data_IF_161599147978
#
_entry.id   IF_161599147978
#
_cell.length_a   1.000
_cell.length_b   1.000
_cell.length_c   1.000
_cell.angle_alpha   90.00
_cell.angle_beta   90.00
_cell.angle_gamma   90.00
#
_symmetry.space_group_name_H-M   'P 1'
#
loop_
_entity.id
_entity.type
_entity.pdbx_description
1 polymer ?
#
# COMPACT_ATOMS: atom_id res chain seq x y z
N UNK A 1 48.57 -3.35 14.27
CA UNK A 1 48.65 -4.43 15.17
C UNK A 1 47.29 -4.57 15.82
N UNK A 2 46.20 -5.11 15.43
CA UNK A 2 45.83 -6.72 16.37
C UNK A 2 44.96 -7.55 14.94
N UNK A 3 45.30 -8.97 14.71
CA UNK A 3 44.43 -9.00 13.83
C UNK A 3 43.56 -10.45 14.99
N UNK A 4 41.90 -10.55 14.74
CA UNK A 4 41.65 -11.78 15.18
C UNK A 4 40.09 -12.05 14.09
N UNK A 5 40.66 -13.49 13.18
CA UNK A 5 40.65 -14.57 13.26
C UNK A 5 38.87 -14.95 13.38
N UNK A 6 38.37 -15.79 12.65
CA UNK A 6 37.95 -16.65 11.90
C UNK A 6 36.86 -17.75 13.02
N UNK A 7 35.75 -17.66 12.61
CA UNK A 7 35.48 -19.15 12.85
C UNK A 7 34.52 -19.34 11.47
N UNK A 8 34.58 -20.86 11.13
CA UNK A 8 33.94 -21.73 10.44
C UNK A 8 33.45 -22.57 11.35
N UNK A 9 31.80 -22.84 10.86
CA UNK A 9 31.38 -23.82 11.55
C UNK A 9 30.76 -24.05 9.87
N UNK A 10 31.24 -25.71 9.58
CA UNK A 10 30.81 -26.48 8.28
C UNK A 10 29.64 -27.44 9.57
N UNK A 11 28.64 -27.70 8.59
CA UNK A 11 27.55 -28.72 9.05
C UNK A 11 27.67 -29.48 7.99
N UNK A 12 27.86 -31.39 8.26
CA UNK A 12 27.66 -31.79 7.70
C UNK A 12 26.26 -32.69 7.48
N UNK A 13 25.58 -32.98 6.00
CA UNK A 13 24.56 -33.62 5.54
C UNK A 13 24.75 -35.74 6.27
N UNK A 14 23.84 -35.69 6.47
CA UNK A 14 23.19 -36.65 6.99
C UNK A 14 21.92 -37.76 6.30
N UNK A 15 22.16 -38.05 5.35
CA UNK A 15 21.19 -38.93 4.55
C UNK A 15 20.94 -40.28 5.03
N UNK A 16 20.27 -40.45 5.25
CA UNK A 16 19.26 -41.64 5.95
C UNK A 16 18.06 -41.96 5.05
N UNK A 17 18.02 -43.41 3.79
CA UNK A 17 17.13 -44.12 3.51
C UNK A 17 16.96 -45.26 4.50
N UNK A 18 15.65 -45.65 4.53
CA UNK A 18 15.17 -46.47 4.98
C UNK A 18 14.06 -47.11 4.30
N UNK A 19 14.39 -48.14 3.52
CA UNK A 19 13.41 -48.89 2.34
C UNK A 19 12.75 -50.13 3.45
N UNK A 20 11.32 -49.61 3.38
CA UNK A 20 10.60 -50.31 4.26
C UNK A 20 9.10 -50.91 3.49
N UNK A 21 9.40 -51.75 2.68
CA UNK A 21 8.12 -52.59 2.10
C UNK A 21 7.45 -53.33 3.35
N UNK A 22 6.11 -52.55 2.91
CA UNK A 22 4.99 -53.81 3.73
C UNK A 22 4.15 -54.55 2.46
N UNK A 23 3.78 -55.59 3.17
CA UNK A 23 2.78 -56.49 2.89
C UNK A 23 1.14 -56.16 2.95
N UNK A 24 0.84 -56.65 1.19
CA UNK A 24 -0.65 -56.42 1.34
C UNK A 24 -1.39 -56.95 2.32
N UNK A 25 -2.26 -56.66 2.70
CA UNK A 25 -3.35 -57.27 3.90
C UNK A 25 -4.99 -56.69 3.07
N UNK A 26 -5.24 -57.46 2.47
CA UNK A 26 -7.07 -57.07 1.65
C UNK A 26 -7.88 -57.63 3.04
N UNK A 27 -8.03 -56.69 3.40
CA UNK A 27 -9.39 -56.56 4.54
C UNK A 27 -10.76 -56.03 4.05
N UNK A 28 -11.86 -56.31 4.20
CA UNK A 28 -13.22 -56.55 3.96
C UNK A 28 -13.68 -55.53 4.22
N UNK A 29 -13.94 -54.59 3.09
CA UNK A 29 -14.71 -52.91 3.31
C UNK A 29 -15.74 -52.76 4.02
N UNK A 30 -16.39 -52.22 5.35
CA UNK A 30 -17.36 -52.19 6.38
C UNK A 30 -18.40 -51.61 4.99
N UNK A 31 -19.14 -51.77 4.96
CA UNK A 31 -20.47 -51.08 4.27
C UNK A 31 -21.14 -49.67 4.81
N UNK A 32 -20.52 -48.59 4.31
CA UNK A 32 -20.48 -47.39 4.33
C UNK A 32 -22.18 -46.96 4.63
N UNK A 33 -22.43 -46.40 5.60
CA UNK A 33 -23.38 -45.88 6.09
C UNK A 33 -24.03 -44.55 5.18
N UNK A 34 -25.58 -44.11 4.42
CA UNK A 34 -25.90 -43.06 4.08
C UNK A 34 -25.30 -41.90 4.29
N UNK A 35 -24.90 -40.91 4.20
CA UNK A 35 -24.54 -39.25 3.85
C UNK A 35 -25.62 -39.25 3.79
N UNK A 36 -26.00 -38.22 5.18
CA UNK A 36 -26.99 -37.67 5.41
C UNK A 36 -27.13 -36.54 4.78
N UNK A 37 -27.93 -35.58 3.92
CA UNK A 37 -27.55 -34.22 3.46
C UNK A 37 -26.98 -33.15 4.45
N UNK A 38 -25.80 -32.59 4.35
CA UNK A 38 -25.25 -31.49 4.61
C UNK A 38 -25.65 -29.96 4.83
N UNK A 39 -26.31 -30.14 5.21
CA UNK A 39 -27.68 -28.42 5.47
C UNK A 39 -26.38 -27.92 4.71
N UNK A 40 -26.60 -26.85 3.56
CA UNK A 40 -25.22 -26.06 3.21
C UNK A 40 -25.60 -25.19 4.85
N UNK A 41 -23.95 -25.28 5.29
CA UNK A 41 -23.19 -24.09 5.96
C UNK A 41 -24.54 -22.66 5.63
N UNK A 42 -24.85 -21.96 6.67
CA UNK A 42 -25.37 -20.74 6.75
C UNK A 42 -23.78 -19.57 6.23
N UNK A 43 -24.02 -19.49 4.86
CA UNK A 43 -23.17 -18.14 4.78
C UNK A 43 -22.69 -17.10 5.65
N UNK A 44 -22.13 -16.76 6.64
CA UNK A 44 -21.37 -16.09 7.64
C UNK A 44 -21.88 -15.02 6.68
N UNK A 45 -23.13 -14.06 6.76
CA UNK A 45 -23.09 -12.81 6.18
C UNK A 45 -21.51 -11.90 6.80
N UNK A 46 -21.24 -11.42 5.66
CA UNK A 46 -19.74 -10.94 6.37
C UNK A 46 -20.25 -9.72 6.92
N UNK A 47 -19.07 -9.39 8.49
CA UNK A 47 -20.01 -8.53 9.33
C UNK A 47 -19.76 -7.23 8.87
N UNK A 48 -20.51 -5.83 8.54
CA UNK A 48 -20.28 -4.51 7.87
C UNK A 48 -19.02 -4.24 7.60
N UNK A 49 -18.26 -3.83 6.90
CA UNK A 49 -16.99 -3.53 7.16
C UNK A 49 -17.11 -2.06 6.32
N UNK A 50 -16.58 -1.34 7.26
CA UNK A 50 -16.10 0.31 6.97
C UNK A 50 -14.97 0.50 5.76
N UNK A 51 -15.11 0.90 4.64
CA UNK A 51 -14.41 1.16 4.22
C UNK A 51 -13.69 2.48 3.82
N UNK A 52 -12.07 2.43 3.60
CA UNK A 52 -11.52 4.15 3.04
C UNK A 52 -11.77 4.27 2.44
N UNK A 53 -12.17 5.46 2.10
CA UNK A 53 -12.36 5.91 0.40
C UNK A 53 -11.00 6.36 -0.29
N UNK A 54 -10.93 5.89 -1.36
CA UNK A 54 -9.21 6.13 -1.86
C UNK A 54 -9.47 7.99 -2.40
N UNK A 55 -8.42 8.20 -2.98
CA UNK A 55 -7.92 9.81 -3.27
C UNK A 55 -7.09 9.91 -3.88
N UNK A 56 -6.72 10.54 -4.69
CA UNK A 56 -5.70 11.11 -5.53
C UNK A 56 -4.88 12.02 -4.42
N UNK A 57 -5.51 13.08 -3.69
CA UNK A 57 -5.14 14.00 -3.06
C UNK A 57 -4.55 15.25 -4.00
N UNK A 58 -3.25 15.69 -3.55
CA UNK A 58 -2.71 16.41 -4.71
C UNK A 58 -1.89 16.12 -6.05
N UNK A 59 -2.14 14.48 -6.07
CA UNK A 59 -1.29 13.81 -7.06
C UNK A 59 -2.02 14.38 -8.66
N UNK A 60 -1.32 14.04 -9.61
CA UNK A 60 -1.77 14.17 -11.32
C UNK A 60 -2.70 13.09 -11.31
N UNK A 61 -3.30 12.90 -12.37
CA UNK A 61 -4.21 11.86 -12.92
C UNK A 61 -2.88 10.67 -13.05
N UNK A 62 -3.61 9.47 -12.96
CA UNK A 62 -2.82 8.15 -13.68
C UNK A 62 -1.89 8.03 -12.34
N UNK A 63 -1.88 7.92 -10.81
CA UNK A 63 -1.23 7.68 -9.61
C UNK A 63 -1.97 6.51 -9.67
N UNK A 64 -3.01 6.16 -10.21
CA UNK A 64 -3.65 4.75 -9.74
C UNK A 64 -2.31 3.32 -10.42
N UNK A 65 -1.88 3.23 -11.22
CA UNK A 65 -0.94 2.99 -11.86
C UNK A 65 0.48 3.21 -11.49
N UNK A 66 0.95 1.79 -11.60
CA UNK A 66 3.01 2.26 -11.61
C UNK A 66 3.43 3.01 -12.01
N UNK A 67 4.54 4.07 -12.25
CA UNK A 67 4.82 4.91 -13.16
C UNK A 67 6.21 5.02 -13.17
N UNK A 68 6.68 5.18 -14.47
CA UNK A 68 8.37 5.16 -14.54
C UNK A 68 8.72 6.73 -14.83
N UNK A 69 9.57 7.50 -13.78
CA UNK A 69 10.21 8.27 -14.36
C UNK A 69 11.53 8.31 -14.30
N UNK A 70 11.65 8.40 -15.83
CA UNK A 70 13.25 8.63 -16.68
C UNK A 70 14.11 9.95 -16.14
N UNK A 71 15.55 10.01 -16.63
CA UNK A 71 16.07 10.85 -16.80
C UNK A 71 15.91 11.82 -17.92
N UNK A 72 15.33 11.41 -18.94
CA UNK A 72 14.81 12.38 -20.60
C UNK A 72 13.63 13.29 -19.73
N UNK A 73 12.99 12.60 -19.47
CA UNK A 73 11.55 13.25 -18.70
C UNK A 73 11.74 14.43 -17.90
N UNK A 74 13.39 14.65 -17.34
CA UNK A 74 13.19 15.66 -16.40
C UNK A 74 13.91 16.75 -17.30
N UNK A 75 14.77 15.87 -18.08
CA UNK A 75 15.19 17.82 -19.83
C UNK A 75 14.05 17.98 -20.26
N UNK A 76 13.09 17.73 -20.17
CA UNK A 76 11.81 18.49 -20.82
C UNK A 76 11.45 19.02 -20.05
N UNK A 77 11.00 18.75 -18.89
CA UNK A 77 10.25 19.44 -17.74
C UNK A 77 10.79 20.44 -17.65
N UNK A 78 12.23 20.50 -17.34
CA UNK A 78 13.17 21.83 -16.55
C UNK A 78 13.06 22.67 -17.81
N UNK A 79 13.28 22.26 -19.15
CA UNK A 79 13.02 23.29 -19.99
C UNK A 79 12.13 23.61 -20.33
N UNK A 80 10.96 23.42 -19.96
CA UNK A 80 9.38 23.91 -19.88
C UNK A 80 9.23 24.80 -18.71
N UNK A 81 9.53 24.76 -17.54
CA UNK A 81 9.32 24.83 -16.42
C UNK A 81 10.61 26.43 -16.08
N UNK A 82 11.53 26.20 -16.60
CA UNK A 82 12.40 27.48 -16.98
C UNK A 82 11.97 28.58 -18.02
N UNK A 83 11.43 28.31 -19.17
CA UNK A 83 10.62 28.71 -19.97
C UNK A 83 9.20 29.43 -19.43
N UNK A 84 8.52 28.63 -18.99
CA UNK A 84 7.45 29.11 -17.95
C UNK A 84 8.22 30.39 -17.03
N UNK A 85 8.90 30.26 -16.25
CA UNK A 85 9.36 31.26 -15.54
C UNK A 85 10.10 32.14 -16.03
N UNK A 86 10.52 32.18 -17.19
CA UNK A 86 10.92 33.22 -17.62
C UNK A 86 9.76 34.21 -18.26
N UNK A 87 8.71 33.22 -18.80
CA UNK A 87 7.62 33.93 -19.59
C UNK A 87 6.73 34.80 -17.94
N UNK A 88 6.37 34.23 -17.29
CA UNK A 88 5.60 35.12 -16.21
C UNK A 88 6.57 36.08 -15.40
N UNK A 89 7.95 36.18 -15.31
CA UNK A 89 9.04 36.80 -15.12
C UNK A 89 8.97 38.34 -15.88
N UNK A 90 8.59 38.45 -17.03
CA UNK A 90 8.97 38.83 -18.29
C UNK A 90 7.16 39.89 -18.31
N UNK A 91 5.95 39.15 -17.81
CA UNK A 91 4.75 39.51 -18.20
C UNK A 91 4.36 40.63 -16.80
N UNK A 92 5.19 39.68 -15.84
CA UNK A 92 4.57 40.41 -14.54
C UNK A 92 5.26 41.14 -13.65
N UNK A 93 6.61 41.55 -14.28
CA UNK A 93 7.84 42.44 -13.85
C UNK A 93 7.95 42.14 -12.52
N UNK A 94 7.82 40.80 -11.87
CA UNK A 94 8.77 40.63 -10.54
C UNK A 94 8.79 39.61 -10.43
N UNK A 95 10.12 39.56 -9.90
CA UNK A 95 10.84 38.44 -9.62
C UNK A 95 10.01 37.53 -8.88
N UNK A 96 9.19 36.12 -9.66
CA UNK A 96 8.98 35.17 -8.91
C UNK A 96 9.52 34.69 -7.75
N UNK A 97 10.36 35.70 -6.43
CA UNK A 97 10.21 35.01 -5.41
C UNK A 97 9.50 33.68 -4.74
N UNK A 98 9.89 32.41 -5.14
CA UNK A 98 9.43 31.55 -4.70
C UNK A 98 9.70 30.16 -6.41
N UNK A 99 11.24 30.03 -6.18
CA UNK A 99 11.24 28.93 -7.37
C UNK A 99 10.82 27.76 -6.08
N UNK A 100 9.80 27.12 -6.04
CA UNK A 100 9.59 25.57 -5.67
C UNK A 100 10.83 24.88 -5.99
N UNK A 101 12.00 24.26 -5.60
CA UNK A 101 12.95 23.73 -5.89
C UNK A 101 11.75 22.51 -6.38
N UNK A 102 12.77 22.25 -7.85
CA UNK A 102 12.26 20.76 -8.50
C UNK A 102 12.50 19.29 -7.87
N UNK A 103 11.32 19.05 -7.66
CA UNK A 103 11.56 17.63 -7.06
C UNK A 103 11.21 16.78 -8.67
N UNK A 104 11.89 15.67 -8.46
CA UNK A 104 12.00 14.67 -9.21
C UNK A 104 10.03 13.61 -8.84
N UNK A 105 9.69 13.76 -8.10
CA UNK A 105 8.32 13.67 -7.22
C UNK A 105 7.09 14.13 -8.11
N UNK A 106 7.76 15.44 -8.48
CA UNK A 106 6.82 16.35 -9.08
C UNK A 106 6.52 15.92 -10.54
N UNK A 107 7.16 14.91 -10.71
CA UNK A 107 7.31 14.40 -12.43
C UNK A 107 6.11 13.03 -12.45
N UNK A 108 5.63 13.57 -13.25
CA UNK A 108 4.25 12.03 -13.69
C UNK A 108 4.57 10.93 -13.85
N UNK A 109 6.05 11.54 -14.79
CA UNK A 109 5.96 9.64 -15.10
C UNK A 109 5.32 9.33 -16.44
N UNK A 110 6.12 8.20 -16.89
CA UNK A 110 5.22 7.50 -18.07
C UNK A 110 4.67 6.18 -17.24
N UNK A 111 3.73 5.70 -17.86
CA UNK A 111 2.82 4.62 -17.25
C UNK A 111 3.37 3.16 -17.91
N UNK A 112 3.66 2.21 -16.83
CA UNK A 112 5.19 1.53 -17.55
C UNK A 112 4.00 0.04 -18.34
N UNK A 113 4.44 0.40 -19.93
CA UNK A 113 3.55 -0.19 -20.82
C UNK A 113 3.13 -1.86 -20.64
N UNK A 114 4.13 -2.38 -20.07
CA UNK A 114 4.65 -3.72 -20.10
C UNK A 114 3.83 -4.38 -18.82
N UNK A 115 3.52 -3.52 -17.53
CA UNK A 115 2.71 -3.57 -16.65
C UNK A 115 1.45 -3.27 -16.33
N UNK A 116 1.19 -2.30 -17.44
CA UNK A 116 -0.43 -1.93 -17.73
C UNK A 116 -1.59 -2.56 -17.14
N UNK A 117 -1.47 -3.81 -17.93
CA UNK A 117 -3.03 -4.90 -17.42
C UNK A 117 -2.62 -5.45 -15.88
N UNK A 118 -1.41 -5.62 -15.32
CA UNK A 118 -0.67 -6.48 -14.41
C UNK A 118 -1.84 -5.60 -13.13
N UNK A 119 -2.03 -6.75 -11.98
CA UNK A 119 -2.38 -6.04 -10.88
C UNK A 119 -1.22 -5.33 -9.83
N UNK A 120 -0.09 -5.94 -10.07
CA UNK A 120 1.57 -5.55 -9.47
C UNK A 120 1.51 -4.28 -9.71
N UNK A 121 1.10 -3.76 -10.62
CA UNK A 121 0.96 -2.35 -11.27
C UNK A 121 -0.19 -0.86 -10.49
N UNK A 122 -1.00 -1.61 -10.45
CA UNK A 122 -2.32 -1.20 -9.12
C UNK A 122 -1.27 -0.68 -7.97
N UNK A 123 -2.22 0.83 -7.67
CA UNK A 123 -1.10 1.42 -6.71
C UNK A 123 -1.65 0.68 -5.40
N UNK A 124 -0.77 0.06 -4.42
CA UNK A 124 -1.07 -0.56 -3.08
C UNK A 124 -2.13 0.67 -2.03
N UNK A 125 -2.17 1.81 -2.37
CA UNK A 125 -3.24 2.65 -1.74
C UNK A 125 -5.13 2.17 -2.33
N UNK A 126 -5.33 1.83 -3.54
CA UNK A 126 -6.04 1.55 -3.72
C UNK A 126 -6.65 -0.18 -3.41
N UNK A 127 -5.78 -0.99 -3.08
CA UNK A 127 -5.83 -2.32 -2.53
C UNK A 127 -5.27 -2.88 -1.46
N UNK A 128 -4.28 -3.53 -1.38
CA UNK A 128 -3.95 -3.88 0.03
C UNK A 128 -3.83 -2.81 1.37
N UNK A 129 -3.31 -1.93 0.64
CA UNK A 129 -3.12 -0.85 2.00
C UNK A 129 -4.77 -0.15 2.17
N UNK A 130 -5.41 0.08 1.22
CA UNK A 130 -7.15 -0.14 1.82
C UNK A 130 -7.23 -1.16 2.30
N UNK A 131 -7.24 -2.60 2.17
CA UNK A 131 -7.66 -3.64 2.78
C UNK A 131 -7.62 -3.80 4.30
N UNK A 132 -5.75 -3.14 4.55
CA UNK A 132 -5.70 -3.43 5.94
C UNK A 132 -5.76 -2.57 6.74
N UNK A 133 -5.73 -0.91 5.98
CA UNK A 133 -6.29 -0.38 6.59
C UNK A 133 -8.27 -0.10 7.55
N UNK A 134 -9.01 -0.55 6.16
CA UNK A 134 -10.15 -0.74 6.35
C UNK A 134 -10.39 -1.64 7.45
N UNK A 135 -9.49 -2.50 7.73
CA UNK A 135 -9.90 -3.32 9.36
C UNK A 135 -9.72 -2.16 10.09
N UNK A 136 -8.63 -1.84 10.48
CA UNK A 136 -8.31 -0.74 11.68
C UNK A 136 -9.65 0.20 11.68
N UNK A 137 -10.13 0.31 10.57
CA UNK A 137 -11.03 1.64 10.76
C UNK A 137 -12.49 0.70 10.96
N UNK A 138 -12.85 -0.37 10.30
CA UNK A 138 -13.98 -1.46 11.20
C UNK A 138 -14.01 -1.13 12.35
N UNK A 139 -13.04 -1.61 13.12
CA UNK A 139 -12.78 -1.42 14.52
C UNK A 139 -13.10 -0.91 15.18
N UNK A 140 -12.74 0.71 14.91
CA UNK A 140 -12.86 1.73 15.15
C UNK A 140 -14.44 2.16 14.74
N UNK A 141 -14.60 1.98 14.56
CA UNK A 141 -16.24 2.55 14.02
C UNK A 141 -17.34 1.46 14.85
N UNK A 142 -16.98 0.31 15.09
CA UNK A 142 -17.77 -0.54 15.19
C UNK A 142 -17.74 -0.31 17.29
N UNK A 143 -16.56 -0.21 17.66
CA UNK A 143 -16.48 0.59 18.76
C UNK A 143 -17.53 1.90 18.91
N UNK A 144 -17.11 2.71 18.40
CA UNK A 144 -17.84 4.30 18.50
C UNK A 144 -19.50 3.87 18.27
N UNK A 145 -19.68 3.06 17.16
CA UNK A 145 -21.72 2.54 17.12
C UNK A 145 -22.05 1.79 18.50
N UNK A 146 -20.53 0.90 18.95
CA UNK A 146 -21.24 0.14 20.46
C UNK A 146 -21.78 1.10 21.76
N UNK A 147 -20.24 2.01 21.65
CA UNK A 147 -20.33 3.41 22.97
C UNK A 147 -22.01 4.62 22.56
N UNK A 148 -22.05 4.79 21.62
CA UNK A 148 -22.87 5.85 20.82
C UNK A 148 -24.48 4.68 21.26
N UNK A 149 -24.26 3.16 20.87
CA UNK A 149 -25.97 2.72 21.23
C UNK A 149 -26.37 2.63 23.01
N UNK A 150 -24.09 2.05 23.33
CA UNK A 150 -24.88 2.30 24.87
C UNK A 150 -25.12 3.34 25.78
N UNK A 151 -24.68 4.52 25.26
CA UNK A 151 -25.18 5.96 25.82
C UNK A 151 -26.78 6.11 25.25
N UNK A 152 -26.82 5.96 23.83
CA UNK A 152 -28.81 5.85 23.63
C UNK A 152 -30.26 4.97 24.55
N UNK A 153 -29.12 3.82 25.29
CA UNK A 153 -29.86 3.45 25.81
C UNK A 153 -30.08 3.80 27.23
N UNK A 154 -29.07 4.53 27.78
CA UNK A 154 -28.96 5.49 28.94
C UNK A 154 -30.00 7.01 29.09
N UNK A 155 -29.56 7.54 27.93
CA UNK A 155 -30.35 8.56 27.50
C UNK A 155 -31.63 9.12 27.31
N UNK A 156 -32.55 8.12 27.58
CA UNK A 156 -33.91 7.62 27.33
C UNK A 156 -34.53 7.99 25.81
N UNK A 157 -33.13 7.94 24.70
CA UNK A 157 -33.72 7.96 23.11
C UNK A 157 -34.43 7.30 22.60
N UNK A 158 -35.47 7.40 21.94
CA UNK A 158 -36.79 6.67 20.98
C UNK A 158 -35.92 5.58 20.30
N UNK A 159 -36.86 4.42 20.05
CA UNK A 159 -36.27 3.32 19.52
C UNK A 159 -36.05 3.46 18.05
N UNK A 160 -36.05 4.23 17.72
CA UNK A 160 -35.26 4.30 16.20
C UNK A 160 -33.79 5.19 16.42
N UNK A 161 -33.84 6.11 17.07
CA UNK A 161 -32.49 6.42 17.81
C UNK A 161 -31.46 5.54 18.17
N UNK A 162 -32.06 5.00 18.85
CA UNK A 162 -31.37 3.32 19.21
C UNK A 162 -30.89 2.61 18.69
N UNK A 163 -31.72 2.00 17.44
CA UNK A 163 -31.53 1.53 16.16
C UNK A 163 -30.26 2.36 15.11
N UNK A 164 -30.77 3.36 14.68
CA UNK A 164 -29.31 4.09 14.03
C UNK A 164 -28.15 4.14 14.74
N UNK A 165 -28.00 4.12 16.01
CA UNK A 165 -26.72 4.28 16.89
C UNK A 165 -26.23 2.94 16.79
N UNK A 166 -26.98 1.69 16.80
CA UNK A 166 -26.18 0.67 16.18
C UNK A 166 -25.68 0.55 15.02
N UNK A 167 -25.52 1.15 14.36
CA UNK A 167 -25.45 0.72 12.58
C UNK A 167 -23.95 1.56 12.82
N UNK A 168 -23.27 0.18 12.24
CA UNK A 168 -22.10 0.58 11.59
C UNK A 168 -22.03 1.61 10.61
N UNK A 169 -20.88 2.80 10.00
CA UNK A 169 -20.82 3.15 9.21
C UNK A 169 -19.84 2.29 8.16
N UNK A 170 -20.55 2.22 6.88
CA UNK A 170 -19.99 1.74 5.50
C UNK A 170 -18.52 2.50 5.77
N UNK A 171 -18.43 3.96 5.23
CA UNK A 171 -17.94 4.88 4.73
C UNK A 171 -16.73 5.23 5.88
N UNK A 172 -15.58 4.87 5.68
CA UNK A 172 -14.89 6.05 6.55
C UNK A 172 -15.16 7.65 6.29
N UNK A 173 -15.26 8.29 7.34
CA UNK A 173 -15.04 9.72 7.50
C UNK A 173 -13.59 10.29 6.80
N UNK A 174 -12.01 9.96 7.06
CA UNK A 174 -11.09 10.07 6.89
C UNK A 174 -10.77 9.65 5.29
N UNK A 175 -10.15 9.98 4.41
CA UNK A 175 -10.15 9.30 2.72
C UNK A 175 -8.28 8.83 3.50
N UNK A 176 -8.15 7.97 2.46
CA UNK A 176 -6.54 7.58 2.53
C UNK A 176 -6.11 8.16 1.02
N UNK A 177 -5.30 9.24 0.86
CA UNK A 177 -5.16 10.08 -0.03
C UNK A 177 -3.56 9.19 -0.61
N UNK A 178 -3.88 8.94 -1.92
CA UNK A 178 -2.43 8.66 -2.39
C UNK A 178 -1.35 10.18 -2.44
N UNK A 179 -0.15 8.65 -2.10
CA UNK A 179 1.32 9.60 -2.61
C UNK A 179 1.74 9.03 -3.70
N UNK A 180 3.01 9.44 -3.97
CA UNK A 180 3.54 8.88 -5.29
C UNK A 180 3.48 6.66 -5.17
N UNK A 181 3.41 6.58 -6.48
CA UNK A 181 3.64 4.95 -6.83
C UNK A 181 4.25 5.06 -8.10
N UNK A 182 5.92 4.95 -8.10
CA UNK A 182 6.36 5.41 -9.31
C UNK A 182 8.14 4.61 -9.09
N UNK A 183 8.56 4.16 -10.17
CA UNK A 183 9.66 4.43 -10.00
C UNK A 183 10.97 5.22 -10.52
N UNK A 184 11.56 5.77 -9.80
CA UNK A 184 12.32 6.95 -9.90
C UNK A 184 13.77 6.51 -10.34
N UNK A 185 14.49 7.17 -11.49
CA UNK A 185 15.76 7.52 -11.72
C UNK A 185 16.58 8.19 -10.65
N UNK A 186 17.84 7.15 -9.82
CA UNK A 186 18.36 7.93 -9.33
C UNK A 186 19.35 8.94 -9.49
N UNK A 187 20.70 8.48 -10.55
CA UNK A 187 21.66 9.31 -10.81
C UNK A 187 21.64 10.25 -11.94
N UNK A 188 22.11 11.61 -11.83
CA UNK A 188 21.95 12.41 -12.79
C UNK A 188 23.04 12.11 -13.86
N UNK A 189 23.74 11.80 -13.49
CA UNK A 189 24.95 11.42 -14.30
C UNK A 189 25.59 9.83 -14.12
N UNK A 190 26.12 9.16 -15.05
CA UNK A 190 26.29 8.05 -15.28
C UNK A 190 25.92 7.40 -16.25
N UNK A 191 26.53 5.94 -16.68
CA UNK A 191 25.96 5.03 -17.34
C UNK A 191 24.97 4.07 -17.00
N UNK A 192 25.17 3.80 -15.47
CA UNK A 192 24.02 3.01 -15.23
C UNK A 192 22.88 3.68 -14.85
N UNK A 193 21.47 3.29 -15.69
CA UNK A 193 20.31 3.44 -14.95
C UNK A 193 19.83 3.13 -14.24
N UNK A 194 20.45 3.21 -12.47
CA UNK A 194 19.92 3.07 -10.90
C UNK A 194 18.30 3.92 -10.62
N UNK A 195 17.16 2.95 -10.45
CA UNK A 195 15.89 3.29 -10.20
C UNK A 195 15.65 2.85 -8.79
N UNK A 196 14.91 3.62 -8.39
CA UNK A 196 14.01 3.30 -7.15
C UNK A 196 12.70 3.02 -6.99
N UNK A 197 12.04 2.48 -6.07
CA UNK A 197 10.92 2.46 -5.95
C UNK A 197 10.27 3.35 -4.90
N UNK A 198 9.22 4.52 -5.07
CA UNK A 198 8.91 5.05 -4.08
C UNK A 198 7.36 5.22 -3.83
N UNK A 199 7.05 5.31 -3.27
CA UNK A 199 5.67 4.97 -2.74
C UNK A 199 5.21 5.67 -1.38
N UNK A 200 3.88 6.26 -1.07
CA UNK A 200 3.36 7.21 -0.81
C UNK A 200 1.91 6.66 0.12
N UNK A 201 1.68 7.44 0.95
CA UNK A 201 0.06 7.37 1.41
C UNK A 201 -0.35 8.53 2.42
N UNK A 202 -1.22 8.95 2.70
CA UNK A 202 -1.66 10.05 3.71
C UNK A 202 -3.20 9.54 4.49
N UNK A 203 -3.02 9.34 5.47
CA UNK A 203 -4.42 8.91 6.44
C UNK A 203 -5.12 10.78 6.70
N UNK A 204 -6.13 10.99 6.60
CA UNK A 204 -7.04 12.09 6.77
C UNK A 204 -6.95 13.76 5.42
N UNK A 205 -7.83 14.03 5.95
CA UNK A 205 -8.09 15.47 5.02
C UNK A 205 -6.68 16.59 5.66
N UNK A 206 -6.46 16.72 4.50
CA UNK A 206 -5.76 18.31 4.70
C UNK A 206 -5.80 19.43 5.36
N UNK A 207 -5.14 19.60 6.66
CA UNK A 207 -6.38 21.03 7.43
C UNK A 207 -5.27 21.73 7.74
N UNK A 208 -6.07 22.87 7.85
CA UNK A 208 -4.77 24.05 8.04
C UNK A 208 -4.36 23.89 9.85
N UNK A 209 -4.92 23.21 10.86
CA UNK A 209 -4.79 23.06 12.29
C UNK A 209 -4.09 21.26 12.55
N UNK A 210 -4.37 20.70 11.51
CA UNK A 210 -4.23 19.25 11.80
C UNK A 210 -3.49 18.56 10.14
N UNK A 211 -2.20 18.66 10.54
CA UNK A 211 -1.32 18.14 9.31
C UNK A 211 -1.78 16.34 8.81
N UNK A 212 -2.26 15.97 7.71
CA UNK A 212 -2.11 14.52 7.10
C UNK A 212 -1.32 13.55 8.27
N UNK A 213 -1.57 12.05 8.59
CA UNK A 213 -0.51 11.37 8.56
C UNK A 213 -0.18 10.64 7.60
N UNK A 214 1.31 11.08 7.24
CA UNK A 214 2.15 10.23 6.31
C UNK A 214 2.79 9.42 6.46
N UNK A 215 2.43 8.39 5.07
CA UNK A 215 3.95 7.84 4.86
C UNK A 215 4.58 7.08 4.08
N UNK A 216 5.87 7.81 3.86
CA UNK A 216 6.62 7.15 2.77
C UNK A 216 7.60 5.92 2.72
N UNK A 217 7.73 5.75 1.71
CA UNK A 217 8.35 4.29 1.67
C UNK A 217 9.46 4.28 0.38
N UNK A 218 10.98 4.48 0.22
CA UNK A 218 11.65 4.40 -0.53
C UNK A 218 12.56 2.87 -0.53
N UNK A 219 12.97 2.32 -1.54
CA UNK A 219 13.72 1.15 -1.63
C UNK A 219 15.20 1.50 -1.81
N UNK A 220 16.19 0.64 -1.79
CA UNK A 220 17.54 1.08 -2.10
C UNK A 220 17.31 0.69 -3.96
N UNK A 221 18.46 1.82 -4.51
CA UNK A 221 18.24 1.94 -5.81
C UNK A 221 19.32 1.17 -6.48
N UNK A 222 18.36 0.28 -7.94
CA UNK A 222 18.84 -0.89 -8.16
C UNK A 222 18.58 -0.70 -9.80
N UNK A 223 19.45 -1.25 -10.74
CA UNK A 223 19.43 -1.19 -12.27
C UNK A 223 18.30 -1.66 -12.72
N UNK A 224 17.99 -0.94 -13.69
CA UNK A 224 16.52 -1.60 -14.43
C UNK A 224 16.53 -2.62 -14.59
N UNK A 225 17.95 -3.44 -15.31
CA UNK A 225 17.83 -4.67 -15.63
C UNK A 225 17.31 -5.78 -14.27
N UNK A 226 17.68 -5.04 -13.47
CA UNK A 226 16.99 -5.91 -11.69
C UNK A 226 15.45 -5.96 -11.40
N UNK A 227 15.25 -4.80 -12.10
CA UNK A 227 13.62 -4.44 -11.66
C UNK A 227 12.93 -5.22 -12.38
N UNK A 228 13.41 -5.43 -13.73
CA UNK A 228 12.99 -6.62 -14.76
C UNK A 228 13.05 -8.24 -14.49
N UNK A 229 13.83 -8.45 -14.33
CA UNK A 229 14.56 -9.77 -13.47
C UNK A 229 13.40 -10.74 -13.10
N UNK A 230 13.11 -11.91 -13.26
CA UNK A 230 12.36 -13.01 -12.96
C UNK A 230 10.88 -12.45 -12.56
N UNK A 231 10.75 -11.99 -13.30
CA UNK A 231 9.38 -11.52 -14.16
C UNK A 231 8.98 -10.40 -12.76
N UNK A 232 9.77 -9.23 -12.63
CA UNK A 232 9.19 -8.23 -11.98
C UNK A 232 9.42 -8.64 -10.07
N UNK A 233 9.80 -9.52 -10.22
CA UNK A 233 9.97 -10.46 -8.91
C UNK A 233 10.41 -9.33 -7.68
N UNK A 234 11.12 -8.52 -7.69
CA UNK A 234 11.88 -7.00 -6.75
C UNK A 234 10.98 -5.98 -6.97
N UNK A 235 9.96 -5.75 -7.69
CA UNK A 235 8.93 -5.25 -7.36
C UNK A 235 7.45 -5.69 -6.43
N UNK A 236 7.53 -6.97 -6.83
CA UNK A 236 6.48 -7.83 -5.59
C UNK A 236 7.12 -7.39 -3.89
N UNK A 237 8.13 -7.76 -4.10
CA UNK A 237 8.95 -7.75 -3.12
C UNK A 237 9.14 -6.25 -2.04
N UNK A 238 9.48 -5.11 -2.81
CA UNK A 238 9.65 -3.73 -2.33
C UNK A 238 8.28 -3.26 -2.48
N UNK A 239 7.21 -3.45 -3.20
CA UNK A 239 5.44 -3.09 -2.73
C UNK A 239 5.34 -4.08 -1.50
N UNK A 240 5.32 -5.35 -1.27
CA UNK A 240 5.08 -5.66 0.17
C UNK A 240 5.46 -5.15 0.92
N UNK A 241 6.64 -4.81 1.07
CA UNK A 241 8.02 -3.91 2.25
C UNK A 241 7.48 -2.57 2.54
N UNK A 242 6.59 -1.84 1.37
CA UNK A 242 6.17 -0.66 1.43
C UNK A 242 4.93 -1.07 2.05
N UNK A 243 3.58 -1.79 1.69
CA UNK A 243 2.22 -1.61 2.33
C UNK A 243 2.64 -2.24 3.75
N UNK A 244 3.44 -3.15 3.73
CA UNK A 244 3.96 -3.64 5.45
C UNK A 244 4.28 -2.17 6.50
N UNK A 245 5.14 -1.27 6.03
CA UNK A 245 5.71 -0.38 6.50
C UNK A 245 4.26 0.62 6.87
N UNK A 246 3.67 1.20 5.78
CA UNK A 246 2.82 2.21 5.81
C UNK A 246 0.94 1.22 6.61
N UNK A 247 1.10 -0.11 6.48
CA UNK A 247 0.22 -0.47 7.60
C UNK A 247 0.09 -0.26 9.10
N UNK A 248 1.51 -0.52 9.28
CA UNK A 248 2.26 -0.18 10.65
C UNK A 248 2.03 1.55 10.78
N UNK A 249 2.66 2.48 10.55
CA UNK A 249 2.65 3.63 10.68
C UNK A 249 1.30 4.09 10.42
N UNK A 250 0.40 4.14 9.34
CA UNK A 250 -0.68 4.87 9.54
C UNK A 250 -2.34 3.77 10.26
N UNK A 251 -2.18 2.73 10.67
CA UNK A 251 -2.73 1.61 11.43
C UNK A 251 -2.28 2.91 13.32
N UNK A 252 -1.23 2.65 13.62
CA UNK A 252 -1.05 3.62 15.04
C UNK A 252 -1.32 5.00 15.08
N UNK A 253 -2.39 5.44 13.73
CA UNK A 253 -2.95 6.93 13.74
C UNK A 253 -3.95 6.62 15.30
N UNK A 254 -3.64 8.04 15.85
CA UNK A 254 -4.91 7.58 17.19
C UNK A 254 -6.45 7.96 16.83
N UNK A 255 -7.54 7.20 17.48
CA UNK A 255 -8.53 6.72 16.80
C UNK A 255 -9.35 8.51 16.84
N UNK A 256 -8.84 9.43 17.35
CA UNK A 256 -9.71 10.68 16.77
C UNK A 256 -9.32 10.83 14.96
N UNK A 257 -8.50 10.16 14.49
CA UNK A 257 -8.14 10.46 13.13
C UNK A 257 -8.70 9.83 12.22
N UNK A 258 -8.96 8.53 12.34
CA UNK A 258 -10.65 8.04 11.43
C UNK A 258 -11.79 8.28 11.35
#
# INVERSE_FOLDING_TARGET
MTFKKQLHAAFTCGMVLAIGGFPAHAADAPATPPLSPVAPAAQDAAAPQTRLRFTRGVYKPGIERLRVVRREDTGNHVATQVALNVATTLIAGRLAIGAQGFSKDDLGGVMLEEQKDDPLAVNPGITELNDALSKVATDIYRKRAEAAYATALTDGSTPEEIEEARKVQKEADTPLNSGPWHLVYENLAGTDELFRLKFGAELGRPGFMRPPLECFYQSEPVAWTQWKADNWQRLREERAKAVARCTETLAAAPEKRW
#
